data_IF_794952916160
#
_entry.id   IF_794952916160
#
_cell.length_a   1.000
_cell.length_b   1.000
_cell.length_c   1.000
_cell.angle_alpha   90.00
_cell.angle_beta   90.00
_cell.angle_gamma   90.00
#
_symmetry.space_group_name_H-M   'P 1'
#
loop_
_entity.id
_entity.type
_entity.pdbx_description
1 polymer ?
#
# COMPACT_ATOMS: atom_id res chain seq x y z
N UNK A 1 9.98 -7.69 4.01
CA UNK A 1 9.43 -9.08 3.22
C UNK A 1 10.61 -9.32 2.91
N UNK A 2 11.14 -10.55 3.32
CA UNK A 2 12.30 -11.50 2.68
C UNK A 2 11.93 -12.07 1.56
N UNK A 3 12.24 -11.19 0.12
CA UNK A 3 11.42 -11.37 -1.51
C UNK A 3 12.17 -12.69 -1.74
N UNK A 4 11.87 -13.59 -0.79
CA UNK A 4 12.31 -15.16 -1.15
C UNK A 4 10.92 -16.01 -1.34
N UNK A 5 10.99 -16.98 -2.06
CA UNK A 5 9.86 -17.88 -2.50
C UNK A 5 9.54 -18.98 -0.96
N UNK A 6 8.70 -19.40 -0.68
CA UNK A 6 8.47 -20.03 0.44
C UNK A 6 8.70 -21.47 0.03
N UNK A 7 9.83 -22.15 0.73
CA UNK A 7 10.12 -24.02 -0.01
C UNK A 7 9.65 -24.83 1.36
N UNK A 8 8.92 -24.60 2.23
CA UNK A 8 8.31 -25.40 3.27
C UNK A 8 7.00 -25.39 3.42
N UNK A 9 6.02 -26.52 3.78
CA UNK A 9 4.64 -26.74 4.03
C UNK A 9 4.18 -26.03 5.37
N UNK A 10 4.70 -24.05 5.22
CA UNK A 10 4.53 -23.22 6.31
C UNK A 10 2.78 -22.88 6.13
N UNK A 11 2.30 -23.70 8.04
CA UNK A 11 0.78 -23.12 7.87
C UNK A 11 0.60 -21.29 8.23
N UNK A 12 0.18 -21.08 7.00
CA UNK A 12 0.35 -19.38 7.29
C UNK A 12 -0.46 -18.67 8.75
N UNK A 13 0.30 -18.33 9.54
CA UNK A 13 -0.06 -17.71 10.79
C UNK A 13 -0.23 -16.31 10.72
N UNK A 14 -1.15 -15.92 10.78
CA UNK A 14 -1.99 -15.12 10.88
C UNK A 14 -1.91 -14.14 12.23
N UNK A 15 -1.68 -12.77 12.35
CA UNK A 15 -1.70 -12.23 13.31
C UNK A 15 -3.06 -11.14 13.32
N UNK A 16 -3.46 -11.61 14.61
CA UNK A 16 -5.12 -10.75 15.21
C UNK A 16 -4.92 -9.20 15.69
N UNK A 17 -3.65 -8.93 16.14
CA UNK A 17 -3.25 -7.64 16.29
C UNK A 17 -3.80 -6.43 15.96
N UNK A 18 -4.82 -5.41 16.45
CA UNK A 18 -5.12 -4.30 15.66
C UNK A 18 -4.11 -3.66 15.71
N UNK A 19 -4.21 -2.61 14.37
CA UNK A 19 -3.62 -1.68 14.21
C UNK A 19 -3.38 -0.57 15.45
N UNK A 20 -2.20 0.18 15.78
CA UNK A 20 -2.21 1.02 16.93
C UNK A 20 -2.94 2.00 16.82
N UNK A 21 -3.57 2.80 17.53
CA UNK A 21 -4.84 4.11 17.86
C UNK A 21 -4.07 5.21 17.40
N UNK A 22 -2.80 5.20 17.41
CA UNK A 22 -1.84 6.58 16.87
C UNK A 22 -1.77 6.56 15.47
N UNK A 23 -2.14 5.50 15.02
CA UNK A 23 -2.41 5.56 13.62
C UNK A 23 -4.06 5.63 13.20
N UNK A 24 -4.48 6.71 12.46
CA UNK A 24 -5.98 6.79 11.59
C UNK A 24 -6.00 5.54 10.75
N UNK A 25 -7.21 4.87 11.19
CA UNK A 25 -7.62 3.73 9.64
C UNK A 25 -7.72 4.52 8.88
N UNK A 26 -7.64 3.42 7.04
CA UNK A 26 -8.04 3.66 5.98
C UNK A 26 -8.96 3.01 5.47
N UNK A 27 -9.54 3.18 4.17
CA UNK A 27 -10.15 2.25 3.73
C UNK A 27 -9.23 1.27 2.62
N UNK A 28 -9.20 0.10 2.60
CA UNK A 28 -8.56 -0.59 1.27
C UNK A 28 -9.10 -0.52 0.28
N UNK A 29 -8.58 -0.60 -0.52
CA UNK A 29 -8.80 -0.84 -2.70
C UNK A 29 -9.83 -1.59 -2.60
N UNK A 30 -10.10 -2.84 -2.13
CA UNK A 30 -10.97 -4.07 -2.21
C UNK A 30 -11.30 -4.51 -3.55
N UNK A 31 -10.03 -4.42 -4.26
CA UNK A 31 -10.14 -4.60 -5.77
C UNK A 31 -8.89 -5.56 -6.02
N UNK A 32 -9.56 -6.74 -6.58
CA UNK A 32 -8.61 -7.87 -7.05
C UNK A 32 -7.65 -7.75 -8.44
N UNK A 33 -7.32 -8.92 -8.52
CA UNK A 33 -5.81 -8.46 -9.84
C UNK A 33 -6.33 -7.78 -10.93
N UNK A 34 -7.38 -8.51 -11.66
CA UNK A 34 -8.02 -8.11 -12.78
C UNK A 34 -8.53 -6.68 -12.98
N UNK A 35 -9.37 -6.01 -11.79
CA UNK A 35 -10.10 -4.97 -12.29
C UNK A 35 -8.84 -4.02 -11.84
N UNK A 36 -7.83 -3.87 -10.81
CA UNK A 36 -6.33 -3.59 -10.54
C UNK A 36 -6.04 -3.28 -11.64
N UNK A 37 -5.36 -4.23 -12.63
CA UNK A 37 -4.70 -4.47 -13.90
C UNK A 37 -5.92 -3.40 -14.89
N UNK A 38 -6.82 -3.55 -15.01
CA UNK A 38 -7.46 -2.83 -15.84
C UNK A 38 -7.28 -1.30 -15.98
N UNK A 39 -7.65 -1.00 -14.24
CA UNK A 39 -7.70 0.87 -13.87
C UNK A 39 -6.35 1.27 -13.69
N UNK A 40 -5.27 0.51 -14.10
CA UNK A 40 -4.04 0.85 -13.55
C UNK A 40 -3.38 2.08 -14.12
N UNK A 41 -3.96 2.21 -15.80
CA UNK A 41 -3.04 3.89 -16.19
C UNK A 41 -4.57 4.81 -15.64
N UNK A 42 -6.07 4.40 -15.57
CA UNK A 42 -6.32 5.93 -14.91
C UNK A 42 -5.82 6.18 -13.82
N UNK A 43 -5.30 4.94 -12.36
CA UNK A 43 -4.79 5.40 -11.18
C UNK A 43 -3.56 6.04 -11.28
N UNK A 44 -2.86 5.63 -12.60
CA UNK A 44 -1.88 6.09 -12.78
C UNK A 44 -1.47 7.32 -13.05
N UNK A 45 -2.59 8.18 -14.17
CA UNK A 45 -2.78 9.59 -14.33
C UNK A 45 -3.72 10.41 -13.44
N UNK A 46 -4.42 9.76 -12.37
CA UNK A 46 -5.52 10.84 -11.31
C UNK A 46 -4.06 10.73 -10.40
N UNK A 47 -3.38 10.02 -9.61
CA UNK A 47 -2.48 9.96 -8.65
C UNK A 47 -1.43 9.59 -8.79
N UNK A 48 -0.84 10.70 -9.86
CA UNK A 48 0.90 9.82 -9.98
C UNK A 48 1.49 11.25 -8.88
N UNK A 49 1.22 12.47 -8.82
CA UNK A 49 1.62 13.13 -7.74
C UNK A 49 2.14 11.97 -6.43
N UNK A 50 0.58 11.87 -6.15
CA UNK A 50 0.91 10.91 -4.87
C UNK A 50 1.84 9.60 -4.37
N UNK A 51 1.55 9.05 -5.61
CA UNK A 51 2.88 7.92 -5.96
C UNK A 51 4.04 8.35 -5.82
N UNK A 52 4.27 9.15 -6.78
CA UNK A 52 5.63 10.06 -6.52
C UNK A 52 6.41 10.64 -5.15
N UNK A 53 5.16 11.40 -4.63
CA UNK A 53 5.19 11.48 -2.94
C UNK A 53 6.43 10.35 -2.27
N UNK A 54 4.49 9.52 -2.18
CA UNK A 54 5.12 8.16 -1.53
C UNK A 54 6.58 7.39 -1.52
N UNK A 55 6.60 7.18 -3.59
CA UNK A 55 8.41 6.50 -3.92
C UNK A 55 9.76 7.68 -2.89
N UNK A 56 9.17 9.17 -3.51
CA UNK A 56 9.89 9.75 -3.02
C UNK A 56 10.45 9.76 -1.42
N UNK A 57 9.39 9.66 -0.20
CA UNK A 57 9.34 9.79 0.73
C UNK A 57 10.15 8.14 1.36
N UNK A 58 10.46 7.25 0.38
CA UNK A 58 10.69 6.03 1.04
C UNK A 58 12.33 6.01 0.49
N UNK A 59 12.50 6.77 -0.19
CA UNK A 59 14.32 6.90 -1.25
C UNK A 59 14.77 7.64 -0.16
N UNK A 60 14.00 9.18 0.37
CA UNK A 60 14.91 9.70 1.67
C UNK A 60 14.99 9.05 2.71
N UNK A 61 14.14 7.73 3.37
CA UNK A 61 14.71 7.18 4.76
C UNK A 61 14.53 5.66 3.95
N UNK A 62 16.18 5.62 4.33
CA UNK A 62 16.23 3.99 3.88
C UNK A 62 16.10 3.20 5.59
N UNK A 63 15.41 2.35 5.48
CA UNK A 63 15.40 1.20 6.37
C UNK A 63 13.76 2.03 7.47
N UNK A 64 13.77 3.48 7.47
CA UNK A 64 12.71 3.89 7.99
C UNK A 64 11.02 4.14 7.17
N UNK A 65 10.95 3.81 5.99
CA UNK A 65 9.84 4.19 5.12
C UNK A 65 8.60 3.49 5.10
N UNK A 66 8.64 2.97 5.76
CA UNK A 66 7.34 1.59 6.08
C UNK A 66 6.80 2.30 7.08
N UNK A 67 7.55 3.24 8.17
CA UNK A 67 6.83 3.66 9.42
C UNK A 67 6.36 5.20 9.22
N UNK A 68 7.61 5.84 8.40
CA UNK A 68 7.70 7.24 8.19
C UNK A 68 6.46 7.21 7.28
N UNK A 69 6.59 6.94 6.04
CA UNK A 69 5.57 7.40 5.03
C UNK A 69 4.30 6.88 5.23
N UNK A 70 3.88 6.47 6.44
CA UNK A 70 2.26 5.85 6.67
C UNK A 70 1.12 7.17 6.31
N UNK A 71 1.65 8.75 6.27
CA UNK A 71 1.00 9.25 5.97
C UNK A 71 0.73 9.54 4.13
N UNK A 72 1.61 9.40 3.81
CA UNK A 72 1.98 9.39 2.13
C UNK A 72 1.21 8.28 1.71
N UNK A 73 1.49 6.65 2.13
CA UNK A 73 0.41 5.53 1.53
C UNK A 73 -0.49 5.69 1.87
N UNK A 74 -1.45 6.28 3.21
CA UNK A 74 -2.80 6.60 2.99
C UNK A 74 -3.53 7.87 2.01
N UNK A 75 -2.58 8.58 1.63
CA UNK A 75 -2.90 9.71 0.16
C UNK A 75 -3.23 8.99 -1.15
N UNK A 76 -2.16 7.74 -1.05
CA UNK A 76 -2.18 6.97 -2.61
C UNK A 76 -3.55 5.68 -1.85
N UNK A 77 -3.36 5.25 -1.12
CA UNK A 77 -5.20 4.36 -0.85
C UNK A 77 -5.91 5.11 -1.10
N UNK A 78 -6.31 6.05 -0.84
CA UNK A 78 -7.51 7.20 -0.74
C UNK A 78 -7.60 7.68 -2.01
N UNK A 79 -6.39 7.91 -3.02
CA UNK A 79 -6.81 8.20 -4.69
C UNK A 79 -7.14 7.11 -5.33
N UNK A 80 -6.38 5.76 -5.27
CA UNK A 80 -6.34 4.62 -6.04
C UNK A 80 -7.89 4.28 -5.70
N UNK A 81 -8.47 4.51 -4.52
CA UNK A 81 -10.06 3.95 -3.99
C UNK A 81 -11.20 4.93 -4.77
N UNK A 82 -10.57 5.82 -5.04
CA UNK A 82 -11.59 6.70 -6.30
C UNK A 82 -11.89 6.64 -7.18
N UNK A 83 -11.05 5.98 -8.22
CA UNK A 83 -10.98 5.45 -9.28
C UNK A 83 -11.69 4.19 -9.60
N UNK A 84 -11.70 3.29 -8.41
CA UNK A 84 -11.80 1.92 -8.75
C UNK A 84 -13.40 2.14 -8.22
N UNK A 85 -13.70 2.86 -7.36
CA UNK A 85 -15.32 2.85 -6.96
C UNK A 85 -15.67 4.08 -6.38
#
# INVERSE_FOLDING_TARGET
MAGREARFNQTTLVDTTPLPASIPAVTEIGASSAPLLSASFFIGARCKAYNDDFMQCKTEKPGRGELDCLKEGRRVTRCAKSVTF
#
